data_IF_047760667540
#
_entry.id   IF_047760667540
#
_cell.length_a   1.000
_cell.length_b   1.000
_cell.length_c   1.000
_cell.angle_alpha   90.00
_cell.angle_beta   90.00
_cell.angle_gamma   90.00
#
_symmetry.space_group_name_H-M   'P 1'
#
loop_
_entity.id
_entity.type
_entity.pdbx_description
1 polymer ?
#
# COMPACT_ATOMS: atom_id res chain seq x y z
N UNK A 1 -0.85 -21.06 -6.74
CA UNK A 1 0.46 -20.18 -5.79
C UNK A 1 0.46 -18.46 -6.23
N UNK A 2 -0.43 -17.94 -5.43
CA UNK A 2 -0.15 -16.47 -5.80
C UNK A 2 1.45 -15.58 -5.86
N UNK A 3 2.21 -15.56 -6.63
CA UNK A 3 3.18 -14.86 -6.59
C UNK A 3 2.85 -13.82 -5.85
N UNK A 4 3.66 -13.41 -4.78
CA UNK A 4 3.65 -11.74 -4.11
C UNK A 4 4.42 -10.99 -5.02
N UNK A 5 4.02 -10.22 -5.58
CA UNK A 5 4.98 -9.25 -6.29
C UNK A 5 5.25 -7.93 -5.33
N UNK A 6 5.63 -7.96 -4.35
CA UNK A 6 6.41 -6.94 -3.72
C UNK A 6 7.34 -5.98 -4.42
N UNK A 7 6.98 -5.53 -4.80
CA UNK A 7 7.40 -4.25 -6.00
C UNK A 7 8.75 -3.30 -5.13
N UNK A 8 8.34 -3.14 -3.84
CA UNK A 8 9.35 -2.50 -3.22
C UNK A 8 8.91 -2.71 -1.29
N UNK A 9 10.39 -2.74 -0.70
CA UNK A 9 9.81 -2.92 0.98
C UNK A 9 7.94 -2.59 1.38
N UNK A 10 7.89 -1.21 1.24
CA UNK A 10 6.80 -0.79 1.77
C UNK A 10 5.48 -0.86 0.78
N UNK A 11 5.85 -1.52 -0.73
CA UNK A 11 4.57 -1.40 -1.22
C UNK A 11 4.54 -3.17 -2.15
N UNK A 12 3.22 -3.50 -2.15
CA UNK A 12 3.09 -4.88 -2.61
C UNK A 12 2.09 -4.82 -3.87
N UNK A 13 2.28 -5.20 -5.15
CA UNK A 13 1.50 -5.04 -6.19
C UNK A 13 1.09 -6.32 -6.39
N UNK A 14 -0.03 -6.99 -6.00
CA UNK A 14 -0.58 -8.37 -6.14
C UNK A 14 -0.90 -8.89 -7.74
N UNK A 15 -1.28 -7.63 -8.60
CA UNK A 15 -1.96 -7.75 -10.00
C UNK A 15 -0.66 -6.86 -10.75
N UNK A 16 -0.04 -6.51 -11.40
CA UNK A 16 0.63 -5.55 -12.32
C UNK A 16 -0.46 -5.29 -13.05
N UNK A 17 -0.37 -4.24 -13.29
CA UNK A 17 -1.28 -3.15 -14.28
C UNK A 17 -0.30 -2.07 -15.16
N UNK A 18 0.79 -2.27 -15.98
CA UNK A 18 1.63 -1.69 -15.99
C UNK A 18 1.19 -0.42 -17.19
N UNK A 19 -0.04 -0.68 -17.57
CA UNK A 19 -1.13 0.59 -18.99
C UNK A 19 -2.10 0.71 -18.11
N UNK A 20 -2.37 0.84 -16.66
CA UNK A 20 -3.48 1.49 -15.81
C UNK A 20 -3.16 3.06 -15.85
N UNK A 21 -4.46 3.70 -16.01
CA UNK A 21 -4.61 5.07 -16.06
C UNK A 21 -4.62 5.05 -14.57
N UNK A 22 -4.85 4.95 -13.74
CA UNK A 22 -5.04 5.27 -12.19
C UNK A 22 -4.68 4.45 -11.37
N UNK A 23 -3.81 4.78 -10.13
CA UNK A 23 -3.92 3.83 -8.86
C UNK A 23 -4.48 4.12 -7.84
N UNK A 24 -4.97 3.00 -7.09
CA UNK A 24 -5.20 2.84 -5.70
C UNK A 24 -4.85 2.51 -4.77
N UNK A 25 -4.05 3.63 -3.92
CA UNK A 25 -3.48 3.43 -2.85
C UNK A 25 -3.62 2.84 -1.58
N UNK A 26 -3.79 1.95 -1.30
CA UNK A 26 -4.27 1.22 -0.14
C UNK A 26 -3.53 1.15 1.05
N UNK A 27 -4.52 1.74 2.11
CA UNK A 27 -3.34 1.54 3.02
C UNK A 27 -4.09 0.83 4.81
N UNK A 28 -3.87 0.21 5.07
CA UNK A 28 -4.06 -0.84 6.13
C UNK A 28 -4.34 -0.04 7.07
N UNK A 29 -5.29 -0.63 8.11
CA UNK A 29 -5.88 -0.64 9.49
C UNK A 29 -4.69 -0.96 10.20
N UNK A 30 -4.83 -0.62 11.66
CA UNK A 30 -3.69 -1.11 12.59
C UNK A 30 -4.24 -2.78 12.66
N UNK A 31 -2.43 -3.10 13.07
CA UNK A 31 -2.65 -4.84 13.04
C UNK A 31 -2.83 -5.43 11.06
N UNK A 32 -3.42 -4.52 10.41
CA UNK A 32 -3.42 -5.00 8.67
C UNK A 32 -2.01 -5.14 8.05
N UNK A 33 -2.40 -5.76 6.51
CA UNK A 33 -1.42 -6.02 5.73
C UNK A 33 -2.04 -5.96 3.95
N UNK A 34 -0.92 -5.66 3.22
CA UNK A 34 -1.16 -5.32 1.92
C UNK A 34 -2.26 -6.94 1.46
N UNK A 35 -2.07 -8.01 2.03
CA UNK A 35 -3.08 -9.06 2.02
C UNK A 35 -4.91 -8.60 1.93
N UNK A 36 -4.96 -7.78 2.65
CA UNK A 36 -6.35 -6.92 2.62
C UNK A 36 -6.62 -6.68 1.70
N UNK A 37 -5.94 -5.98 0.61
CA UNK A 37 -6.47 -5.71 -0.68
C UNK A 37 -5.94 -6.98 -1.75
N UNK A 38 -5.88 -7.84 -1.66
CA UNK A 38 -5.58 -8.67 -2.73
C UNK A 38 -6.69 -9.08 -3.67
N UNK A 39 -7.91 -9.15 -2.92
CA UNK A 39 -8.87 -9.11 -4.26
C UNK A 39 -9.25 -8.17 -4.80
N UNK A 40 -8.95 -6.83 -4.26
CA UNK A 40 -9.20 -5.71 -5.04
C UNK A 40 -8.41 -5.74 -6.15
N UNK A 41 -7.30 -6.26 -5.94
CA UNK A 41 -6.07 -6.07 -7.01
C UNK A 41 -5.96 -6.95 -8.57
N UNK A 42 -7.39 -8.49 -7.67
CA UNK A 42 -7.71 -9.25 -8.67
C UNK A 42 -9.20 -8.72 -9.72
N UNK A 43 -9.73 -8.36 -8.75
CA UNK A 43 -11.11 -7.63 -9.28
C UNK A 43 -11.62 -6.87 -9.78
N UNK A 44 -10.55 -5.49 -9.38
CA UNK A 44 -11.01 -3.89 -9.86
C UNK A 44 -10.53 -3.87 -11.65
N UNK A 45 -11.40 -2.87 -12.27
CA UNK A 45 -11.04 -3.03 -13.69
C UNK A 45 -9.37 -3.23 -13.98
N UNK A 46 -9.44 -3.05 -15.60
CA UNK A 46 -7.84 -2.76 -15.50
C UNK A 46 -6.99 -1.40 -15.99
N UNK A 47 -7.98 -0.81 -15.53
CA UNK A 47 -7.43 0.60 -15.65
C UNK A 47 -7.22 1.31 -14.63
N UNK A 48 -7.25 0.29 -13.58
CA UNK A 48 -7.01 0.61 -11.59
C UNK A 48 -6.21 -0.44 -11.67
N UNK A 49 -4.79 -0.10 -11.01
CA UNK A 49 -3.48 -0.18 -10.58
C UNK A 49 -3.58 -0.26 -9.06
N UNK A 50 -3.75 -1.74 -8.24
CA UNK A 50 -3.91 -1.88 -6.73
C UNK A 50 -2.18 -1.58 -6.42
N UNK A 51 -2.23 -0.65 -5.27
CA UNK A 51 -1.08 -0.68 -4.44
C UNK A 51 -0.59 -0.50 -3.17
N UNK A 52 -0.92 -1.84 -2.25
CA UNK A 52 -0.75 -1.84 -0.71
C UNK A 52 0.14 -1.90 -0.13
N UNK A 53 0.27 -0.54 1.09
CA UNK A 53 1.15 -0.81 1.80
C UNK A 53 1.52 -2.01 2.78
N UNK A 54 3.10 -1.89 3.22
CA UNK A 54 3.33 -2.81 3.66
C UNK A 54 4.49 -2.20 4.84
N UNK A 55 3.85 -2.21 6.36
CA UNK A 55 4.46 -1.64 7.48
C UNK A 55 5.27 -2.16 8.19
N UNK A 56 6.93 -1.87 8.58
CA UNK A 56 7.45 -2.47 9.54
C UNK A 56 6.88 -2.98 10.56
N UNK A 57 7.53 -3.91 11.27
CA UNK A 57 6.91 -4.87 12.30
C UNK A 57 5.59 -5.69 12.17
N UNK A 58 5.42 -6.04 10.94
CA UNK A 58 4.22 -6.65 10.13
C UNK A 58 4.32 -7.71 9.12
N UNK A 59 3.76 -8.71 8.79
CA UNK A 59 3.62 -9.62 7.92
C UNK A 59 5.18 -9.99 7.10
N UNK A 60 5.65 -9.39 6.16
CA UNK A 60 6.55 -9.91 5.56
C UNK A 60 8.04 -9.28 6.38
N UNK A 61 7.55 -7.99 7.04
CA UNK A 61 8.57 -7.17 7.72
C UNK A 61 8.22 -7.12 9.23
N UNK A 62 8.25 -8.21 9.53
CA UNK A 62 7.43 -9.06 11.38
C UNK A 62 8.76 -8.53 12.07
N UNK A 63 10.50 -8.98 11.70
CA UNK A 63 11.69 -8.51 11.87
C UNK A 63 11.98 -6.99 11.93
N UNK A 64 11.65 -5.76 11.89
CA UNK A 64 11.61 -4.81 12.18
C UNK A 64 11.13 -4.18 12.95
N UNK A 65 11.71 -3.20 13.35
CA UNK A 65 10.72 -2.64 14.60
C UNK A 65 9.81 -1.68 14.08
N UNK A 66 8.76 -1.97 14.43
CA UNK A 66 7.46 -1.03 14.14
C UNK A 66 7.51 0.48 14.65
N UNK A 67 7.51 1.50 13.78
CA UNK A 67 6.77 2.79 13.89
C UNK A 67 5.37 3.36 14.50
N UNK A 68 5.68 4.14 16.16
CA UNK A 68 4.41 4.32 16.80
C UNK A 68 3.56 5.17 17.02
N UNK A 69 4.48 6.35 16.26
CA UNK A 69 3.98 7.71 16.11
C UNK A 69 3.68 8.01 14.50
N UNK A 70 2.63 8.97 14.35
CA UNK A 70 1.54 9.43 13.20
C UNK A 70 2.32 9.80 11.91
N UNK A 71 3.53 11.03 12.76
CA UNK A 71 4.14 11.64 11.83
C UNK A 71 5.38 11.24 11.31
N UNK A 72 6.44 10.50 12.07
CA UNK A 72 7.26 9.83 11.43
C UNK A 72 6.80 8.60 10.19
N UNK A 73 5.51 7.94 10.77
CA UNK A 73 5.09 7.51 10.03
C UNK A 73 4.73 7.82 8.52
N UNK A 74 3.89 8.89 8.56
CA UNK A 74 3.28 9.76 7.51
C UNK A 74 4.62 9.87 6.29
N UNK A 75 5.48 10.44 7.15
CA UNK A 75 7.12 10.76 6.47
C UNK A 75 7.98 9.73 5.39
N UNK A 76 7.70 8.57 6.49
CA UNK A 76 8.15 7.43 5.64
C UNK A 76 7.90 6.76 4.58
N UNK A 77 6.25 6.97 4.91
CA UNK A 77 5.11 6.94 3.72
C UNK A 77 5.16 7.35 2.49
N UNK A 78 5.19 8.82 2.92
CA UNK A 78 5.13 9.41 1.99
C UNK A 78 6.35 9.73 0.73
N UNK A 79 7.57 9.20 1.67
CA UNK A 79 8.70 9.07 0.68
C UNK A 79 8.73 7.81 -0.09
N UNK A 80 8.04 6.79 0.82
CA UNK A 80 7.85 5.56 -0.44
C UNK A 80 6.94 5.34 -1.45
N UNK A 81 6.05 5.89 -1.41
CA UNK A 81 4.83 6.54 -2.00
C UNK A 81 5.46 7.22 -3.72
N UNK A 82 6.50 8.65 -3.31
CA UNK A 82 7.25 9.30 -4.49
C UNK A 82 7.53 8.78 -5.75
N UNK A 83 7.77 7.56 -5.98
CA UNK A 83 7.78 6.72 -7.30
C UNK A 83 6.67 6.43 -8.13
N UNK A 84 5.54 6.31 -6.85
CA UNK A 84 4.33 5.79 -7.52
C UNK A 84 3.33 6.63 -7.67
N UNK A 85 4.11 8.31 -7.55
CA UNK A 85 3.01 9.02 -7.78
C UNK A 85 2.53 9.89 -9.37
N UNK A 86 3.38 9.49 -10.04
CA UNK A 86 3.58 10.08 -11.62
C UNK A 86 2.31 9.71 -12.57
N UNK A 87 1.13 9.03 -11.90
CA UNK A 87 -0.05 8.85 -12.58
C UNK A 87 -1.37 9.45 -11.58
N UNK A 88 -2.42 9.89 -12.24
CA UNK A 88 -3.56 9.72 -11.37
C UNK A 88 -3.85 8.64 -10.01
N UNK A 89 -3.48 9.08 -8.98
CA UNK A 89 -4.03 8.36 -7.73
C UNK A 89 -5.09 8.50 -7.02
N UNK A 90 -5.72 7.75 -6.30
CA UNK A 90 -6.58 7.54 -5.25
C UNK A 90 -6.04 7.02 -3.84
N UNK A 91 -6.21 7.84 -2.38
CA UNK A 91 -6.00 7.16 -1.41
C UNK A 91 -6.68 6.37 -0.47
N UNK A 92 -7.28 4.90 -0.46
CA UNK A 92 -7.68 4.40 0.43
C UNK A 92 -7.11 3.90 1.76
N UNK A 93 -7.67 4.92 2.65
CA UNK A 93 -7.46 3.84 4.26
C UNK A 93 -8.68 3.62 5.05
N UNK A 94 -8.20 2.59 5.95
CA UNK A 94 -9.33 2.13 6.72
C UNK A 94 -8.75 2.33 8.10
N UNK A 95 -9.67 2.49 8.67
CA UNK A 95 -9.45 2.83 10.39
C UNK A 95 -8.48 3.75 10.28
N UNK A 96 -7.40 3.86 11.03
CA UNK A 96 -6.06 4.20 11.26
C UNK A 96 -5.66 4.73 9.59
N UNK A 97 -5.95 3.52 9.03
CA UNK A 97 -5.17 3.76 7.38
C UNK A 97 -5.97 4.86 7.11
N UNK A 98 -6.92 5.55 7.53
CA UNK A 98 -7.10 6.93 7.26
C UNK A 98 -6.93 7.55 7.58
N UNK A 99 -6.28 8.17 8.67
CA UNK A 99 -5.78 8.66 9.21
C UNK A 99 -4.28 9.30 8.68
N UNK A 100 -3.44 7.57 8.44
CA UNK A 100 -2.09 8.04 7.65
C UNK A 100 -2.68 8.78 6.48
N UNK A 101 -3.72 7.92 5.44
CA UNK A 101 -3.81 9.08 4.24
C UNK A 101 -4.17 10.56 4.36
N UNK A 102 -4.54 10.85 5.25
CA UNK A 102 -5.13 12.24 5.53
C UNK A 102 -3.55 13.40 5.61
N UNK A 103 -3.27 12.30 6.27
CA UNK A 103 -1.54 13.07 6.77
C UNK A 103 -0.40 13.09 5.75
#
# INVERSE_FOLDING_TARGET
MSVNYIVSPWITCYVQRPNATVRLICIPHGGGGPQSYKAWAEQLPEHIEVLALSFPGRGSRHAETALRSMAPLADEVSKALKPYLNKPYALFGHSVGALIAYE
#
